data_IF_930750360531
#
_entry.id   IF_930750360531
#
_cell.length_a   1.000
_cell.length_b   1.000
_cell.length_c   1.000
_cell.angle_alpha   90.00
_cell.angle_beta   90.00
_cell.angle_gamma   90.00
#
_symmetry.space_group_name_H-M   'P 1'
#
loop_
_entity.id
_entity.type
_entity.pdbx_description
1 polymer ?
#
# COMPACT_ATOMS: atom_id res chain seq x y z
N UNK A 1 23.45 10.40 -11.90
CA UNK A 1 22.64 10.38 -10.86
C UNK A 1 22.70 9.83 -9.38
N UNK A 2 23.60 10.64 -8.48
CA UNK A 2 24.36 9.67 -7.41
C UNK A 2 23.36 9.49 -6.41
N UNK A 3 22.96 8.73 -5.13
CA UNK A 3 21.81 8.30 -4.69
C UNK A 3 23.08 8.40 -2.97
N UNK A 4 22.24 9.01 -2.41
CA UNK A 4 22.99 9.36 -1.06
C UNK A 4 21.50 8.99 0.03
N UNK A 5 21.94 7.83 0.90
CA UNK A 5 21.08 7.67 1.97
C UNK A 5 21.65 7.97 3.83
N UNK A 6 20.87 9.57 4.09
CA UNK A 6 21.57 9.55 5.19
C UNK A 6 20.97 9.04 6.76
N UNK A 7 21.15 8.34 7.47
CA UNK A 7 20.09 7.64 8.65
C UNK A 7 20.77 8.93 9.81
N UNK A 8 19.46 9.31 10.58
CA UNK A 8 20.19 9.90 11.83
C UNK A 8 19.43 9.34 12.49
N UNK A 9 19.71 8.42 14.20
CA UNK A 9 18.87 7.88 15.01
C UNK A 9 18.04 8.82 15.57
N UNK A 10 17.52 9.70 15.48
CA UNK A 10 16.73 10.60 16.44
C UNK A 10 16.25 11.53 15.32
N UNK A 11 15.79 11.28 13.74
CA UNK A 11 14.95 11.91 12.92
C UNK A 11 13.79 11.61 13.28
N UNK A 12 12.86 13.02 13.33
CA UNK A 12 11.46 11.89 13.51
C UNK A 12 10.60 12.10 12.45
N UNK A 13 9.86 12.68 11.24
CA UNK A 13 8.93 12.60 10.17
C UNK A 13 10.13 12.14 9.24
N UNK A 14 9.95 11.21 8.16
CA UNK A 14 10.32 10.83 6.65
C UNK A 14 10.31 12.17 6.23
N UNK A 15 11.08 12.77 5.59
CA UNK A 15 11.73 13.99 4.50
C UNK A 15 12.28 13.02 3.74
N UNK A 16 11.70 14.06 2.58
CA UNK A 16 12.84 13.72 0.45
C UNK A 16 13.04 15.20 0.59
N UNK A 17 14.23 14.99 0.68
CA UNK A 17 14.70 16.13 -0.33
C UNK A 17 15.68 16.55 -1.33
N UNK A 18 14.85 17.05 -2.61
CA UNK A 18 16.06 16.71 -4.17
C UNK A 18 16.25 17.90 -4.44
N UNK A 19 17.50 18.59 -4.05
CA UNK A 19 18.48 18.72 -4.90
C UNK A 19 18.96 18.74 -6.14
N UNK A 20 18.52 19.34 -7.15
CA UNK A 20 18.43 19.66 -8.23
C UNK A 20 18.91 21.42 -9.17
N UNK A 21 19.52 21.43 -10.31
CA UNK A 21 19.77 22.81 -10.68
C UNK A 21 18.53 23.33 -11.08
N UNK A 22 17.71 22.78 -12.02
CA UNK A 22 16.28 23.16 -12.40
C UNK A 22 15.51 21.69 -12.31
N UNK A 23 13.77 21.99 -12.11
CA UNK A 23 12.98 21.19 -12.36
C UNK A 23 12.78 20.60 -13.44
N UNK A 24 13.03 19.54 -14.09
CA UNK A 24 13.27 19.23 -15.52
C UNK A 24 12.13 18.25 -15.01
N UNK A 25 11.63 17.61 -16.50
CA UNK A 25 10.82 16.16 -16.37
C UNK A 25 11.62 15.13 -15.99
N UNK A 26 12.47 14.70 -15.56
CA UNK A 26 13.33 13.85 -14.89
C UNK A 26 12.80 14.05 -13.47
N UNK A 27 12.98 15.16 -13.11
CA UNK A 27 12.97 15.50 -11.31
C UNK A 27 11.06 15.17 -10.95
N UNK A 28 10.42 15.48 -12.03
CA UNK A 28 9.10 15.32 -12.26
C UNK A 28 8.41 13.88 -11.98
N UNK A 29 8.91 13.71 -12.93
CA UNK A 29 8.44 11.97 -13.20
C UNK A 29 9.35 11.33 -11.50
N UNK A 30 10.13 11.83 -10.81
CA UNK A 30 10.81 11.35 -9.90
C UNK A 30 9.39 11.48 -8.52
N UNK A 31 9.25 12.52 -8.30
CA UNK A 31 7.76 13.29 -7.56
C UNK A 31 6.90 12.37 -8.07
N UNK A 32 6.62 12.20 -9.13
CA UNK A 32 5.44 11.41 -9.67
C UNK A 32 5.41 10.16 -9.05
N UNK A 33 6.44 9.35 -9.07
CA UNK A 33 6.40 7.76 -8.68
C UNK A 33 6.57 7.56 -7.03
N UNK A 34 6.93 8.57 -6.11
CA UNK A 34 7.33 8.86 -4.73
C UNK A 34 5.57 9.36 -4.32
N UNK A 35 5.13 9.39 -5.21
CA UNK A 35 3.06 10.02 -4.59
C UNK A 35 2.27 8.91 -5.84
N UNK A 36 2.43 8.52 -6.45
CA UNK A 36 1.94 7.17 -6.73
C UNK A 36 1.18 7.04 -5.32
N UNK A 37 -0.09 6.49 -4.74
CA UNK A 37 -0.89 5.48 -4.65
C UNK A 37 -0.35 3.97 -4.86
N UNK A 38 0.89 3.60 -4.09
CA UNK A 38 0.57 2.06 -4.55
C UNK A 38 -0.83 1.04 -4.32
N UNK A 39 -1.22 0.77 -5.56
CA UNK A 39 -2.28 -0.22 -5.27
C UNK A 39 -2.38 -1.08 -5.17
N UNK A 40 -1.93 -1.17 -3.98
CA UNK A 40 -2.01 -2.67 -2.89
C UNK A 40 -3.01 -3.69 -2.97
N UNK A 41 -4.24 -3.58 -3.24
CA UNK A 41 -5.37 -4.19 -3.25
C UNK A 41 -6.26 -4.12 -4.05
N UNK A 42 -7.21 -4.96 -4.46
CA UNK A 42 -8.26 -4.92 -5.04
C UNK A 42 -9.33 -5.67 -4.67
N UNK A 43 -10.99 -5.42 -4.23
CA UNK A 43 -12.23 -5.70 -3.77
C UNK A 43 -13.12 -5.55 -4.54
N UNK A 44 -13.98 -6.59 -4.64
CA UNK A 44 -14.89 -6.49 -5.37
C UNK A 44 -17.13 -6.35 -4.61
N UNK A 45 -17.59 -5.03 -5.06
CA UNK A 45 -18.88 -5.37 -4.08
C UNK A 45 -19.83 -4.83 -5.45
N UNK A 46 -20.87 -5.43 -5.59
CA UNK A 46 -22.04 -5.20 -6.07
C UNK A 46 -21.79 -5.26 -7.88
N UNK A 47 -20.91 -6.37 -8.21
CA UNK A 47 -20.32 -6.41 -9.36
C UNK A 47 -19.32 -4.99 -10.20
N UNK A 48 -19.02 -4.36 -8.79
CA UNK A 48 -17.85 -3.63 -9.12
C UNK A 48 -16.21 -4.11 -8.58
N UNK A 49 -15.82 -3.38 -9.30
CA UNK A 49 -13.86 -3.81 -9.17
C UNK A 49 -13.86 -2.12 -8.35
N UNK A 50 -12.71 -2.51 -7.13
CA UNK A 50 -12.27 -1.21 -6.74
C UNK A 50 -10.80 -1.52 -6.52
N UNK A 51 -10.24 -0.70 -6.42
CA UNK A 51 -8.75 -1.00 -5.77
C UNK A 51 -8.21 0.36 -4.91
N UNK A 52 -7.72 -0.43 -3.40
CA UNK A 52 -7.24 0.53 -2.65
C UNK A 52 -5.38 -0.07 -2.53
N UNK A 53 -5.24 1.16 -1.43
CA UNK A 53 -4.31 1.55 -1.09
C UNK A 53 -4.30 0.60 0.35
N UNK A 54 -3.17 -0.13 0.79
CA UNK A 54 -2.77 -0.48 1.72
C UNK A 54 -3.14 0.08 3.03
N UNK A 55 -3.00 1.48 3.05
CA UNK A 55 -3.50 2.26 3.95
C UNK A 55 -4.75 2.43 4.18
N UNK A 56 -5.73 2.14 3.33
CA UNK A 56 -7.72 2.31 3.21
C UNK A 56 -7.71 0.83 3.94
N UNK A 57 -6.84 -0.37 3.81
CA UNK A 57 -7.75 -1.33 4.06
C UNK A 57 -6.99 -1.71 5.72
N UNK A 58 -8.13 -2.07 6.78
CA UNK A 58 -8.07 -2.43 8.05
C UNK A 58 -7.24 -3.76 8.70
N UNK A 59 -8.05 -4.74 7.92
CA UNK A 59 -7.64 -6.21 7.86
C UNK A 59 -8.57 -7.01 7.08
N UNK A 60 -7.79 -7.97 6.42
CA UNK A 60 -8.60 -9.22 5.94
C UNK A 60 -8.70 -10.45 6.19
N UNK A 61 -9.81 -10.55 6.41
CA UNK A 61 -10.78 -12.03 7.10
C UNK A 61 -11.61 -13.26 6.09
N UNK A 62 -10.91 -14.49 6.35
CA UNK A 62 -11.29 -15.77 5.58
C UNK A 62 -12.73 -16.39 6.17
N UNK A 63 -13.56 -16.26 5.59
CA UNK A 63 -15.10 -16.97 5.88
C UNK A 63 -15.72 -17.79 4.82
N UNK A 64 -15.59 -19.16 4.78
CA UNK A 64 -15.87 -19.94 4.43
C UNK A 64 -14.75 -20.48 3.22
N UNK A 65 -14.04 -20.52 2.77
CA UNK A 65 -13.43 -20.21 1.51
C UNK A 65 -13.17 -19.04 1.20
N UNK A 66 -13.81 -18.23 1.46
CA UNK A 66 -13.79 -16.59 0.71
C UNK A 66 -13.38 -15.62 1.56
N UNK A 67 -12.27 -14.43 1.25
CA UNK A 67 -11.64 -13.48 1.59
C UNK A 67 -12.34 -12.39 1.27
N UNK A 68 -12.47 -11.58 2.58
CA UNK A 68 -13.18 -9.97 2.52
C UNK A 68 -11.97 -8.86 2.82
N UNK A 69 -11.98 -7.91 2.60
CA UNK A 69 -11.13 -6.84 2.63
C UNK A 69 -12.06 -5.69 3.61
N UNK A 70 -11.71 -5.10 4.70
CA UNK A 70 -12.33 -4.40 5.23
C UNK A 70 -11.92 -3.23 5.56
N UNK A 71 -12.68 -1.98 5.08
CA UNK A 71 -12.23 -0.51 5.41
C UNK A 71 -12.86 0.28 6.12
N UNK A 72 -12.71 1.39 6.72
CA UNK A 72 -13.44 1.87 7.31
C UNK A 72 -15.05 2.18 7.49
N UNK A 73 -15.32 1.91 5.91
CA UNK A 73 -16.65 2.59 5.64
C UNK A 73 -17.62 1.09 5.10
N UNK A 74 -17.01 0.10 4.60
CA UNK A 74 -17.27 -0.77 3.75
C UNK A 74 -16.08 -2.44 3.70
N UNK A 75 -17.23 -3.25 3.48
CA UNK A 75 -16.37 -4.86 3.14
C UNK A 75 -16.86 -4.89 1.81
N UNK A 76 -15.31 -5.53 1.31
CA UNK A 76 -15.21 -6.01 0.03
C UNK A 76 -14.89 -7.41 -0.31
N UNK A 77 -15.02 -8.41 -1.30
CA UNK A 77 -14.88 -9.44 -1.65
C UNK A 77 -13.56 -9.15 -1.88
N UNK A 78 -12.57 -9.95 -1.42
CA UNK A 78 -11.23 -9.62 -1.46
C UNK A 78 -11.00 -11.10 -2.38
N UNK A 79 -10.00 -10.73 -3.82
CA UNK A 79 -9.64 -11.68 -4.18
C UNK A 79 -8.14 -12.26 -4.53
N UNK A 80 -7.46 -12.26 -3.09
CA UNK A 80 -6.80 -12.85 -2.79
C UNK A 80 -6.64 -13.48 -1.41
N UNK A 81 -6.47 -14.72 -1.16
CA UNK A 81 -6.21 -15.32 -0.28
C UNK A 81 -5.24 -14.78 0.52
N UNK A 82 -5.39 -15.35 1.97
CA UNK A 82 -4.83 -14.33 3.27
C UNK A 82 -3.39 -14.31 3.17
N UNK A 83 -2.44 -16.01 2.42
CA UNK A 83 -1.00 -15.72 2.36
C UNK A 83 -0.63 -14.80 1.45
N UNK A 84 -1.44 -14.44 0.13
CA UNK A 84 -1.44 -13.87 -0.63
C UNK A 84 -1.30 -12.28 -0.54
N UNK A 85 -2.26 -11.76 0.39
CA UNK A 85 -2.17 -10.34 1.30
C UNK A 85 -1.06 -10.58 1.79
N UNK A 86 -0.45 -11.11 2.62
CA UNK A 86 0.90 -10.98 3.58
C UNK A 86 2.13 -11.12 2.26
N UNK A 87 2.48 -11.72 1.68
CA UNK A 87 3.06 -11.58 0.54
C UNK A 87 3.16 -10.22 -0.59
N UNK A 88 1.88 -9.81 -0.66
CA UNK A 88 1.63 -8.72 -1.61
C UNK A 88 2.45 -7.21 -0.82
N UNK A 89 1.85 -7.29 0.29
CA UNK A 89 2.46 -5.42 1.46
C UNK A 89 2.94 -6.56 2.38
N UNK A 90 3.68 -5.75 2.89
CA UNK A 90 4.56 -5.91 4.41
C UNK A 90 4.03 -5.08 5.39
N UNK A 91 3.08 -4.76 5.24
CA UNK A 91 2.29 -3.64 6.73
C UNK A 91 1.49 -4.97 7.03
N UNK A 92 1.40 -6.18 5.98
CA UNK A 92 0.02 -6.99 6.70
C UNK A 92 0.83 -8.38 7.30
N UNK A 93 0.49 -8.62 8.34
CA UNK A 93 0.70 -9.76 9.35
C UNK A 93 -0.49 -10.44 9.60
N UNK A 94 0.12 -11.76 9.24
CA UNK A 94 -1.09 -12.90 10.06
C UNK A 94 -1.35 -13.08 11.30
N UNK A 95 -2.61 -12.40 12.16
CA UNK A 95 -2.51 -12.46 13.54
C UNK A 95 -3.50 -13.65 13.46
N UNK A 96 -4.24 -15.02 12.92
CA UNK A 96 -4.63 -16.32 13.04
C UNK A 96 -4.99 -17.19 12.00
N UNK A 97 -5.84 -17.68 11.80
CA UNK A 97 -5.93 -18.68 11.17
C UNK A 97 -6.71 -17.96 9.45
N UNK A 98 -7.66 -17.01 10.44
CA UNK A 98 -8.73 -16.62 9.31
C UNK A 98 -8.76 -15.12 9.11
N UNK A 99 -7.61 -14.28 9.63
CA UNK A 99 -6.96 -13.25 9.67
C UNK A 99 -5.38 -12.93 9.54
#
# INVERSE_FOLDING_TARGET
MKIKINRHPQFGEPEITIDCDEKDNSIQQIIELIQQPTIDFNGKKEDKMFVFQATEVYYVESIEDQCFLYTKDDVFDCKYRLYEVENKNEDFVKVNKNT
#
